data_IF_595461087860
#
_entry.id   IF_595461087860
#
_cell.length_a   1.000
_cell.length_b   1.000
_cell.length_c   1.000
_cell.angle_alpha   90.00
_cell.angle_beta   90.00
_cell.angle_gamma   90.00
#
_symmetry.space_group_name_H-M   'P 1'
#
loop_
_entity.id
_entity.type
_entity.pdbx_description
1 polymer ?
#
# COMPACT_ATOMS: atom_id res chain seq x y z
N UNK A 1 9.04 -0.89 -8.17
CA UNK A 1 9.81 -1.92 -6.99
C UNK A 1 8.63 -3.15 -6.44
N UNK A 2 8.24 -4.25 -6.40
CA UNK A 2 7.06 -5.26 -5.88
C UNK A 2 8.22 -6.43 -4.84
N UNK A 3 7.28 -7.08 -3.58
CA UNK A 3 7.37 -8.50 -3.42
C UNK A 3 7.82 -9.10 -4.23
N UNK A 4 8.24 -10.47 -4.19
CA UNK A 4 7.79 -11.52 -5.10
C UNK A 4 6.54 -11.99 -4.92
N UNK A 5 5.70 -12.21 -6.10
CA UNK A 5 4.18 -12.20 -6.13
C UNK A 5 3.32 -11.92 -6.22
N UNK A 6 3.82 -10.18 -5.95
CA UNK A 6 2.91 -9.24 -6.42
C UNK A 6 3.17 -8.39 -7.49
N UNK A 7 2.31 -8.37 -9.29
CA UNK A 7 2.64 -8.08 -10.16
C UNK A 7 1.40 -6.81 -9.87
N UNK A 8 2.22 -5.45 -10.25
CA UNK A 8 1.06 -4.36 -10.73
C UNK A 8 0.54 -4.70 -11.91
N UNK A 9 -1.13 -4.00 -11.73
CA UNK A 9 -1.74 -4.35 -12.91
C UNK A 9 -1.68 -3.58 -14.24
N UNK A 10 -1.65 -3.96 -15.48
CA UNK A 10 -1.70 -3.03 -16.58
C UNK A 10 -1.82 -1.44 -16.74
N UNK A 11 -3.10 -1.17 -15.86
CA UNK A 11 -3.31 0.13 -15.53
C UNK A 11 -1.98 1.12 -14.96
N UNK A 12 -1.25 0.48 -14.78
CA UNK A 12 -0.43 1.67 -13.65
C UNK A 12 0.88 1.93 -14.63
N UNK A 13 0.64 1.49 -16.29
CA UNK A 13 1.66 1.97 -17.00
C UNK A 13 1.17 3.09 -17.83
N UNK A 14 1.88 4.24 -18.10
CA UNK A 14 1.44 5.48 -18.25
C UNK A 14 2.42 5.46 -19.54
N UNK A 15 2.03 5.81 -20.79
CA UNK A 15 2.38 6.14 -22.17
C UNK A 15 3.77 6.67 -22.77
N UNK A 16 3.30 8.12 -21.43
CA UNK A 16 4.61 8.72 -21.56
C UNK A 16 5.81 8.19 -20.23
N UNK A 17 5.58 7.02 -19.56
CA UNK A 17 6.69 6.40 -18.90
C UNK A 17 7.14 5.14 -18.96
N UNK A 18 8.33 5.15 -19.12
CA UNK A 18 8.93 3.32 -19.02
C UNK A 18 8.84 2.64 -18.00
N UNK A 19 8.14 1.82 -18.09
CA UNK A 19 7.96 0.82 -15.97
C UNK A 19 9.10 0.07 -16.54
N UNK A 20 9.42 -0.06 -15.62
CA UNK A 20 10.34 -1.81 -15.50
C UNK A 20 9.76 -2.22 -14.17
N UNK A 21 9.46 -3.27 -14.15
CA UNK A 21 8.96 -4.01 -12.91
C UNK A 21 10.17 -4.96 -11.94
N UNK A 22 10.46 -4.36 -11.03
CA UNK A 22 11.52 -5.03 -10.35
C UNK A 22 11.08 -5.63 -9.22
N UNK A 23 11.33 -7.27 -9.29
CA UNK A 23 10.83 -7.69 -7.86
C UNK A 23 12.01 -7.70 -7.20
N UNK A 24 11.94 -7.12 -6.30
CA UNK A 24 12.99 -7.48 -4.83
C UNK A 24 13.78 -8.81 -4.15
N UNK A 25 14.75 -9.12 -4.37
CA UNK A 25 15.37 -9.92 -4.47
C UNK A 25 15.12 -10.12 -2.86
N UNK A 26 15.20 -11.29 -2.25
CA UNK A 26 14.38 -11.45 -0.25
C UNK A 26 13.83 -10.84 0.03
N UNK A 27 13.11 -9.97 -0.35
CA UNK A 27 11.64 -9.29 0.36
C UNK A 27 10.77 -10.57 0.45
N UNK A 28 10.22 -10.26 1.31
CA UNK A 28 9.08 -11.62 2.25
C UNK A 28 8.08 -10.61 2.37
N UNK A 29 6.81 -11.05 3.24
CA UNK A 29 5.98 -10.36 3.60
C UNK A 29 5.75 -9.91 5.46
N UNK A 30 6.59 -8.96 5.59
CA UNK A 30 6.73 -9.27 7.43
C UNK A 30 5.52 -9.54 8.18
N UNK A 31 5.83 -10.53 8.98
CA UNK A 31 5.09 -10.80 10.27
C UNK A 31 5.15 -10.53 11.20
N UNK A 32 6.60 -9.83 11.31
CA UNK A 32 7.03 -9.08 12.39
C UNK A 32 8.01 -7.77 12.34
N UNK A 33 7.97 -7.18 13.24
CA UNK A 33 9.12 -5.76 13.10
C UNK A 33 10.00 -6.03 12.77
N UNK A 34 10.99 -7.24 13.31
CA UNK A 34 12.10 -7.37 12.70
C UNK A 34 12.36 -8.04 11.16
N UNK A 35 11.32 -8.76 10.38
CA UNK A 35 10.97 -8.92 9.14
C UNK A 35 11.06 -8.06 8.45
N UNK A 36 9.82 -6.81 9.00
CA UNK A 36 9.79 -5.54 8.37
C UNK A 36 11.38 -5.07 7.38
N UNK A 37 12.22 -4.74 9.00
CA UNK A 37 13.81 -4.37 8.76
C UNK A 37 14.72 -4.90 7.76
N UNK A 38 14.43 -6.44 7.64
CA UNK A 38 15.05 -7.19 6.77
C UNK A 38 14.34 -6.97 5.18
N UNK A 39 13.07 -6.51 5.05
CA UNK A 39 12.45 -6.34 3.82
C UNK A 39 12.58 -4.59 3.74
N UNK A 40 12.69 -3.61 4.61
CA UNK A 40 13.26 -2.72 4.75
C UNK A 40 15.06 -2.26 4.00
N UNK A 41 16.26 -3.54 4.72
CA UNK A 41 17.01 -3.05 3.73
C UNK A 41 17.48 -3.63 2.47
N UNK A 42 16.62 -5.02 1.85
CA UNK A 42 15.93 -5.93 0.52
C UNK A 42 15.90 -4.39 -0.38
N UNK A 43 14.65 -3.83 -0.30
CA UNK A 43 13.89 -2.86 -0.68
C UNK A 43 15.21 -1.36 -0.74
N UNK A 44 16.05 -1.50 -0.08
CA UNK A 44 16.73 0.05 -0.32
C UNK A 44 17.87 -0.76 -1.26
N UNK A 45 18.63 -1.74 -0.87
CA UNK A 45 19.47 -2.26 -1.85
C UNK A 45 19.55 -2.64 -3.47
N UNK A 46 17.69 -2.75 -3.97
CA UNK A 46 17.17 -3.24 -4.76
C UNK A 46 16.97 -1.98 -5.46
N UNK A 47 16.79 -0.59 -4.79
CA UNK A 47 16.47 0.48 -4.62
C UNK A 47 17.73 1.49 -5.63
N UNK A 48 19.51 1.39 -4.58
CA UNK A 48 20.64 1.74 -4.93
C UNK A 48 20.90 1.21 -6.10
N UNK A 49 20.56 0.17 -6.60
CA UNK A 49 21.10 -0.94 -7.69
C UNK A 49 20.53 -0.15 -8.81
N UNK A 50 18.65 0.10 -8.70
CA UNK A 50 18.27 0.63 -10.06
C UNK A 50 18.34 1.70 -10.16
N UNK A 51 18.80 2.60 -9.50
CA UNK A 51 19.43 3.93 -9.41
C UNK A 51 20.80 3.89 -10.13
N UNK A 52 21.82 2.78 -9.64
CA UNK A 52 22.63 2.72 -10.05
C UNK A 52 22.80 2.36 -11.83
N UNK A 53 21.47 1.76 -11.95
CA UNK A 53 21.41 0.95 -13.73
C UNK A 53 20.46 2.22 -14.69
N UNK A 54 20.44 3.29 -13.70
CA UNK A 54 19.92 4.26 -14.64
C UNK A 54 18.49 4.37 -14.52
N UNK A 55 17.79 4.00 -13.54
CA UNK A 55 16.24 4.57 -13.08
C UNK A 55 16.26 6.30 -12.57
N UNK A 56 15.58 6.87 -13.31
CA UNK A 56 15.29 8.54 -13.00
C UNK A 56 14.27 8.28 -12.43
N UNK A 57 12.95 7.49 -11.28
CA UNK A 57 12.30 7.26 -10.46
C UNK A 57 12.30 5.90 -10.11
N UNK A 58 11.67 5.87 -8.36
CA UNK A 58 11.56 4.44 -7.87
C UNK A 58 10.43 4.81 -7.53
N UNK A 59 9.29 3.54 -7.79
CA UNK A 59 7.84 3.53 -6.95
C UNK A 59 8.17 2.28 -6.31
N UNK A 60 7.88 2.04 -4.64
CA UNK A 60 7.64 1.06 -3.95
C UNK A 60 6.31 0.29 -4.00
N UNK A 61 5.78 -0.34 -4.16
CA UNK A 61 4.50 -0.90 -4.66
C UNK A 61 3.90 -1.51 -3.22
N UNK A 62 4.03 -1.06 -2.06
CA UNK A 62 3.77 -1.53 -0.66
C UNK A 62 3.00 -0.81 0.23
N UNK A 63 2.42 -1.23 0.91
CA UNK A 63 1.59 -0.07 1.96
C UNK A 63 2.79 0.28 2.92
N UNK A 64 3.47 -0.73 2.91
CA UNK A 64 4.30 -0.75 4.07
C UNK A 64 5.94 0.14 3.62
N UNK A 65 5.78 1.00 2.61
CA UNK A 65 6.21 1.67 2.05
C UNK A 65 8.06 1.58 2.37
N UNK A 66 8.22 0.16 2.73
CA UNK A 66 9.67 -0.68 2.82
C UNK A 66 11.10 0.20 1.89
N UNK A 67 11.89 0.84 3.00
CA UNK A 67 13.01 1.27 2.39
C UNK A 67 12.65 3.04 1.86
N UNK A 68 11.32 3.07 1.44
CA UNK A 68 11.16 4.96 0.85
C UNK A 68 11.83 5.60 1.31
N UNK A 69 11.70 5.92 2.54
CA UNK A 69 12.63 7.06 3.48
C UNK A 69 14.11 6.75 3.26
N UNK A 70 14.72 5.59 3.60
CA UNK A 70 16.09 5.70 3.06
C UNK A 70 16.46 5.98 1.68
N UNK A 71 15.84 5.53 0.87
CA UNK A 71 16.29 5.84 -0.43
C UNK A 71 15.46 7.46 -0.73
N UNK A 72 14.89 8.04 -0.20
CA UNK A 72 14.64 9.22 -0.30
C UNK A 72 15.88 10.06 -0.02
N UNK A 73 16.50 9.65 1.23
CA UNK A 73 17.41 10.38 1.41
C UNK A 73 18.77 10.01 0.76
N UNK A 74 18.88 8.91 0.39
CA UNK A 74 20.25 8.29 -0.65
C UNK A 74 20.47 8.83 -1.87
N UNK A 75 19.33 9.21 -3.08
CA UNK A 75 18.68 9.55 -3.68
C UNK A 75 18.46 10.88 -4.27
N UNK A 76 19.56 11.24 -5.47
CA UNK A 76 18.44 12.48 -6.09
C UNK A 76 17.02 12.50 -6.93
N UNK A 77 16.94 11.17 -7.32
CA UNK A 77 16.01 10.96 -8.04
C UNK A 77 14.48 10.89 -7.34
N UNK A 78 13.74 11.26 -7.53
CA UNK A 78 12.05 10.91 -7.26
C UNK A 78 11.79 9.76 -6.56
N UNK A 79 11.68 9.19 -5.17
CA UNK A 79 10.97 7.85 -4.29
C UNK A 79 9.90 8.80 -4.18
N UNK A 80 8.82 7.15 -4.23
CA UNK A 80 7.63 7.49 -4.06
C UNK A 80 6.45 5.62 -3.15
N UNK A 81 6.34 6.14 -2.47
CA UNK A 81 5.51 4.70 -1.88
C UNK A 81 4.03 4.82 -1.54
N UNK A 82 3.47 3.41 -1.68
CA UNK A 82 2.04 3.37 -2.23
C UNK A 82 1.06 3.49 -0.76
N UNK A 83 2.04 3.34 0.83
CA UNK A 83 1.12 3.88 1.79
C UNK A 83 1.48 5.64 1.77
N UNK A 84 1.99 5.89 2.26
CA UNK A 84 2.26 7.36 2.14
C UNK A 84 1.89 8.04 0.97
N UNK A 85 2.00 7.90 -0.42
CA UNK A 85 1.19 8.39 -1.28
C UNK A 85 -0.54 8.10 -0.93
N UNK A 86 -0.84 7.02 -0.74
CA UNK A 86 -2.59 6.86 -0.35
C UNK A 86 -2.67 7.85 0.63
N UNK A 87 -1.77 8.08 1.96
CA UNK A 87 -2.46 8.74 2.90
C UNK A 87 -2.13 10.29 2.71
N UNK A 88 -2.04 10.67 1.58
CA UNK A 88 -1.38 11.93 1.67
C UNK A 88 -2.50 12.55 0.03
N UNK A 89 -3.04 11.20 -0.89
CA UNK A 89 -3.74 11.95 -1.78
C UNK A 89 -5.42 11.68 -0.52
N UNK A 90 -5.55 10.74 0.64
CA UNK A 90 -6.68 10.90 1.58
C UNK A 90 -7.17 12.08 1.98
N UNK A 91 -5.69 12.62 2.47
CA UNK A 91 -5.57 14.37 3.47
C UNK A 91 -5.73 15.12 2.37
N UNK A 92 -5.90 15.27 1.12
CA UNK A 92 -6.34 16.22 -0.16
C UNK A 92 -7.66 16.48 0.19
N UNK A 93 -8.52 15.41 0.63
CA UNK A 93 -10.09 14.90 0.34
C UNK A 93 -10.39 15.64 1.70
N UNK A 94 -9.96 14.57 2.77
CA UNK A 94 -10.12 15.27 4.00
C UNK A 94 -9.22 15.92 5.32
N UNK A 95 -9.75 16.29 6.18
CA UNK A 95 -8.69 16.60 7.43
C UNK A 95 -7.87 14.82 8.39
N UNK A 96 -8.92 14.46 8.21
CA UNK A 96 -8.47 12.83 8.72
C UNK A 96 -8.60 11.61 7.81
N UNK A 97 -8.29 10.52 8.23
CA UNK A 97 -8.79 9.05 7.57
C UNK A 97 -8.66 8.36 8.34
N UNK A 98 -9.40 7.13 8.01
CA UNK A 98 -9.42 5.80 8.53
C UNK A 98 -8.86 4.63 7.14
N UNK A 99 -7.85 3.73 7.81
CA UNK A 99 -7.35 2.74 7.25
C UNK A 99 -8.18 1.22 7.39
N UNK A 100 -8.90 0.73 6.43
CA UNK A 100 -9.53 -0.67 6.03
C UNK A 100 -8.71 -1.54 5.66
N UNK A 101 -7.86 -2.48 6.63
CA UNK A 101 -7.24 -4.11 5.87
C UNK A 101 -7.75 -4.86 6.18
N UNK A 102 -7.03 -5.91 4.97
CA UNK A 102 -7.80 -7.16 5.36
C UNK A 102 -6.84 -8.04 6.47
N UNK A 103 -5.81 -7.44 6.61
CA UNK A 103 -4.24 -8.04 7.81
C UNK A 103 -5.34 -8.04 8.98
N UNK A 104 -4.49 -8.72 10.09
CA UNK A 104 -5.26 -9.17 11.12
C UNK A 104 -4.54 -7.99 12.16
N UNK A 105 -4.76 -8.09 13.18
CA UNK A 105 -4.39 -7.10 14.29
C UNK A 105 -2.93 -6.64 14.51
N UNK A 106 -2.14 -8.13 14.76
CA UNK A 106 -1.25 -7.78 14.92
C UNK A 106 -0.18 -7.88 14.34
N UNK A 107 -0.57 -7.27 12.75
CA UNK A 107 0.26 -6.93 11.51
C UNK A 107 0.00 -5.19 12.12
N UNK A 108 -1.03 -4.51 12.97
CA UNK A 108 -0.76 -3.30 12.76
C UNK A 108 0.60 -2.19 12.56
N UNK A 109 1.55 -2.67 13.20
CA UNK A 109 2.63 -2.39 13.27
C UNK A 109 3.36 -1.62 11.56
N UNK A 110 2.79 -2.69 10.58
CA UNK A 110 3.55 -1.61 9.48
C UNK A 110 2.93 -0.76 9.18
N UNK A 111 1.42 -0.04 9.95
CA UNK A 111 1.00 1.01 9.39
C UNK A 111 1.68 1.87 10.45
N UNK A 112 1.67 1.67 12.17
CA UNK A 112 2.00 2.44 12.67
C UNK A 112 3.30 3.21 12.17
N UNK A 113 4.55 2.23 11.82
CA UNK A 113 6.00 2.42 11.16
C UNK A 113 5.53 3.69 10.04
N UNK A 114 4.89 3.15 9.25
CA UNK A 114 4.96 3.59 7.76
C UNK A 114 4.22 5.26 8.00
N UNK A 115 3.36 5.47 8.99
CA UNK A 115 2.42 6.74 9.62
C UNK A 115 3.87 7.41 9.95
N UNK A 116 3.99 6.95 11.01
CA UNK A 116 6.00 7.30 11.82
C UNK A 116 6.99 8.21 10.66
N UNK A 117 7.19 7.40 10.29
CA UNK A 117 8.22 7.66 8.83
C UNK A 117 8.02 8.69 8.37
N UNK A 118 6.35 8.50 7.42
CA UNK A 118 6.01 9.86 7.09
C UNK A 118 5.47 11.14 7.44
N UNK A 119 5.45 11.02 8.91
CA UNK A 119 4.69 11.74 10.12
C UNK A 119 3.44 12.54 9.53
N UNK A 120 2.74 11.10 9.31
CA UNK A 120 0.99 11.16 9.21
C UNK A 120 0.18 10.32 10.31
N UNK A 121 1.11 10.17 11.69
CA UNK A 121 0.43 9.16 12.11
C UNK A 121 -1.16 9.96 13.16
N UNK A 122 -0.82 10.90 13.58
CA UNK A 122 -1.63 12.47 13.84
C UNK A 122 -2.79 12.54 13.09
N UNK A 123 -3.17 11.79 11.92
CA UNK A 123 -4.30 12.26 10.87
C UNK A 123 -4.67 11.22 10.80
N UNK A 124 -4.19 9.67 11.46
CA UNK A 124 -5.37 8.08 11.17
C UNK A 124 -6.14 8.43 12.60
N UNK A 125 -7.52 8.08 12.05
CA UNK A 125 -8.64 7.81 13.07
C UNK A 125 -8.43 6.83 13.59
N UNK A 126 -8.82 5.92 12.65
CA UNK A 126 -8.72 4.33 12.88
C UNK A 126 -8.19 3.30 12.02
N UNK A 127 -7.73 2.25 12.26
CA UNK A 127 -7.21 1.31 11.21
C UNK A 127 -8.58 -0.13 11.82
N UNK A 128 -9.24 -0.43 11.17
CA UNK A 128 -10.24 -1.50 10.68
C UNK A 128 -9.40 -2.51 10.23
N UNK A 129 -9.05 -3.74 11.12
CA UNK A 129 -8.82 -5.08 10.45
C UNK A 129 -9.90 -5.86 9.84
N UNK A 130 -9.78 -6.66 8.73
CA UNK A 130 -11.16 -7.17 8.41
C UNK A 130 -11.05 -8.77 8.89
N UNK A 131 -9.64 -9.07 9.26
CA UNK A 131 -9.22 -10.44 9.59
C UNK A 131 -8.75 -10.55 10.87
N UNK A 132 -8.75 -11.78 11.37
CA UNK A 132 -8.49 -12.10 12.72
C UNK A 132 -7.05 -12.80 12.68
N UNK A 133 -6.05 -12.85 13.60
CA UNK A 133 -4.71 -13.46 14.25
C UNK A 133 -4.55 -14.92 13.36
N UNK A 134 -5.60 -16.02 13.56
CA UNK A 134 -5.62 -17.26 12.51
C UNK A 134 -5.46 -17.58 11.42
N UNK A 135 -5.74 -16.21 10.49
CA UNK A 135 -5.32 -16.24 9.11
C UNK A 135 -4.09 -16.51 8.76
N UNK A 136 -2.83 -15.88 9.23
CA UNK A 136 -1.58 -16.16 9.52
C UNK A 136 -0.86 -17.17 9.95
N UNK A 137 -1.24 -17.72 10.81
CA UNK A 137 -1.32 -18.98 11.26
C UNK A 137 -1.61 -20.19 10.57
N UNK A 138 -2.48 -20.18 9.35
CA UNK A 138 -2.69 -21.20 8.74
C UNK A 138 -1.52 -21.62 7.97
N UNK A 139 -1.54 -22.70 6.83
CA UNK A 139 -0.47 -23.35 6.67
C UNK A 139 0.21 -22.66 5.12
N UNK A 140 -1.10 -22.11 4.56
CA UNK A 140 -0.76 -21.11 3.11
C UNK A 140 0.16 -20.28 3.53
N UNK A 141 0.10 -19.34 4.43
CA UNK A 141 0.96 -18.34 4.82
C UNK A 141 0.69 -17.04 3.93
N UNK A 142 1.04 -15.87 4.48
CA UNK A 142 0.71 -14.60 3.43
C UNK A 142 -0.11 -14.72 2.40
N UNK A 143 0.93 -15.19 1.41
CA UNK A 143 0.64 -15.51 -0.01
C UNK A 143 -1.17 -15.89 -0.47
N UNK A 144 -1.25 -16.98 -0.05
CA UNK A 144 -2.07 -17.86 -0.09
C UNK A 144 -3.23 -16.97 0.26
N UNK A 145 -3.05 -16.12 1.45
CA UNK A 145 -4.22 -15.40 2.00
C UNK A 145 -4.58 -14.47 1.20
N UNK A 146 -3.31 -13.78 0.16
CA UNK A 146 -3.57 -12.97 -1.03
C UNK A 146 -4.18 -13.32 -2.15
N UNK A 147 -4.33 -14.55 -2.40
CA UNK A 147 -4.85 -15.00 -3.56
C UNK A 147 -6.22 -15.32 -3.32
N UNK A 148 -6.65 -15.72 -2.26
CA UNK A 148 -7.68 -15.80 -1.35
C UNK A 148 -8.55 -14.28 -1.65
N UNK A 149 -8.07 -13.42 -1.41
CA UNK A 149 -8.43 -11.74 -1.03
C UNK A 149 -8.80 -11.40 -2.58
N UNK A 150 -7.51 -11.66 -3.57
CA UNK A 150 -7.79 -11.28 -4.55
C UNK A 150 -9.23 -11.72 -5.28
N UNK A 151 -9.36 -13.09 -5.52
CA UNK A 151 -10.40 -13.82 -5.38
C UNK A 151 -11.90 -12.98 -5.47
N UNK A 152 -11.92 -12.51 -4.42
CA UNK A 152 -12.72 -11.57 -4.14
C UNK A 152 -14.31 -12.20 -4.28
N UNK A 153 -14.28 -13.30 -3.46
CA UNK A 153 -15.84 -13.90 -3.34
C UNK A 153 -16.94 -13.13 -2.65
N UNK A 154 -18.01 -13.12 -3.18
CA UNK A 154 -19.15 -12.24 -2.73
C UNK A 154 -19.32 -12.11 -1.38
N UNK A 155 -18.89 -12.80 -0.40
CA UNK A 155 -18.90 -12.95 0.68
C UNK A 155 -17.73 -11.41 1.54
N UNK A 156 -16.70 -11.60 0.84
CA UNK A 156 -15.90 -11.17 1.37
C UNK A 156 -16.24 -9.41 0.64
N UNK A 157 -16.68 -8.92 -0.45
CA UNK A 157 -17.07 -8.07 -0.95
C UNK A 157 -18.04 -7.09 0.28
N UNK A 158 -19.10 -8.08 0.38
CA UNK A 158 -20.38 -7.24 1.39
C UNK A 158 -19.72 -7.47 2.33
N UNK A 159 -18.79 -7.81 3.33
CA UNK A 159 -18.24 -7.44 4.64
C UNK A 159 -17.05 -6.41 4.50
N UNK A 160 -16.79 -6.05 3.15
CA UNK A 160 -16.00 -5.03 3.07
C UNK A 160 -16.99 -3.46 2.90
N UNK A 161 -17.63 -3.57 2.30
CA UNK A 161 -18.98 -2.78 2.10
C UNK A 161 -19.91 -2.27 3.14
N UNK A 162 -19.90 -3.60 3.78
CA UNK A 162 -20.52 -3.19 5.22
C UNK A 162 -19.76 -2.29 6.64
N UNK A 163 -18.23 -2.99 6.39
CA UNK A 163 -17.38 -2.45 7.04
C UNK A 163 -16.92 -0.82 6.90
N UNK A 164 -17.18 -0.81 5.29
CA UNK A 164 -16.72 1.08 4.75
C UNK A 164 -18.03 1.69 5.16
N UNK A 165 -19.04 1.52 5.22
CA UNK A 165 -20.36 1.43 5.58
C UNK A 165 -20.51 1.93 7.13
N UNK A 166 -19.70 1.58 8.02
CA UNK A 166 -19.49 1.22 9.32
C UNK A 166 -18.61 2.62 9.79
N UNK A 167 -17.35 2.29 8.83
CA UNK A 167 -16.28 3.73 9.10
C UNK A 167 -16.66 5.18 8.57
N UNK A 168 -17.83 4.93 7.75
CA UNK A 168 -18.37 6.48 7.22
C UNK A 168 -19.52 6.74 7.98
N UNK A 169 -20.10 5.82 8.76
CA UNK A 169 -20.59 6.15 9.38
C UNK A 169 -20.62 7.21 10.93
N UNK A 170 -19.51 6.36 12.22
CA UNK A 170 -18.29 6.72 12.67
C UNK A 170 -17.72 7.91 12.58
N UNK A 171 -16.87 8.00 11.41
CA UNK A 171 -16.24 8.77 11.06
C UNK A 171 -16.92 9.79 9.20
N UNK A 172 -17.58 10.08 9.56
CA UNK A 172 -18.33 10.49 8.21
C UNK A 172 -17.73 11.78 7.51
N UNK A 173 -16.83 12.65 7.61
CA UNK A 173 -15.62 13.25 6.99
C UNK A 173 -14.51 12.84 6.91
N UNK A 174 -14.00 11.40 7.42
CA UNK A 174 -12.72 10.83 6.96
C UNK A 174 -12.35 10.17 6.01
N UNK A 175 -11.30 10.43 5.55
CA UNK A 175 -11.21 9.88 4.49
C UNK A 175 -10.99 7.89 4.39
N UNK A 176 -11.48 7.34 3.16
CA UNK A 176 -11.21 5.82 4.41
C UNK A 176 -9.83 5.39 2.67
N UNK A 177 -9.27 4.53 3.36
CA UNK A 177 -7.93 4.25 2.69
C UNK A 177 -8.04 2.65 3.11
N UNK A 178 -7.59 2.15 1.47
CA UNK A 178 -7.90 0.60 1.45
C UNK A 178 -6.15 0.50 2.18
N UNK A 179 -5.56 -0.59 2.76
CA UNK A 179 -4.57 -1.28 3.24
C UNK A 179 -3.89 -1.80 3.20
N UNK A 180 -3.90 -2.38 1.92
CA UNK A 180 -2.94 -3.15 0.88
C UNK A 180 -3.24 -3.15 -0.39
N UNK A 181 -2.29 -2.68 -1.30
CA UNK A 181 -2.22 -2.84 -2.66
C UNK A 181 -2.98 -4.40 -2.94
N UNK A 182 -3.04 -5.38 -3.01
CA UNK A 182 -4.02 -6.38 -2.98
C UNK A 182 -5.18 -6.14 -3.09
N UNK A 183 -5.60 -5.00 -2.65
CA UNK A 183 -7.33 -4.68 -2.53
C UNK A 183 -7.85 -4.12 -3.57
N UNK A 184 -6.80 -3.70 -4.95
CA UNK A 184 -7.08 -2.94 -5.99
C UNK A 184 -8.39 -3.56 -6.85
N UNK A 185 -8.31 -5.30 -6.64
CA UNK A 185 -9.53 -5.29 -7.63
C UNK A 185 -11.04 -5.00 -6.75
N UNK A 186 -10.53 -4.63 -5.55
CA UNK A 186 -12.33 -4.40 -4.77
C UNK A 186 -12.69 -2.87 -4.67
N UNK A 187 -11.42 -1.80 -5.16
CA UNK A 187 -11.46 -0.61 -4.71
C UNK A 187 -12.85 -0.05 -6.26
N UNK A 188 -12.17 -1.15 -7.56
CA UNK A 188 -13.21 -0.89 -8.48
C UNK A 188 -14.48 -1.38 -8.12
N UNK A 189 -14.58 -2.23 -7.37
CA UNK A 189 -16.18 -2.87 -7.17
C UNK A 189 -16.73 -2.02 -6.51
N UNK A 190 -16.39 -1.45 -5.12
CA UNK A 190 -16.50 -0.56 -4.29
C UNK A 190 -17.08 0.83 -4.88
N UNK A 191 -16.50 1.26 -5.79
CA UNK A 191 -16.36 2.39 -7.00
C UNK A 191 -17.51 2.15 -7.64
N UNK A 192 -17.94 1.12 -8.03
CA UNK A 192 -19.34 0.78 -8.83
C UNK A 192 -20.77 0.81 -8.28
N UNK A 193 -20.02 0.61 -6.98
CA UNK A 193 -20.99 1.11 -5.56
C UNK A 193 -21.68 2.17 -5.30
N UNK A 194 -20.94 3.35 -5.59
CA UNK A 194 -20.89 4.77 -5.02
C UNK A 194 -20.16 4.88 -4.07
N UNK A 195 -19.11 3.72 -3.21
CA UNK A 195 -18.36 4.12 -2.27
C UNK A 195 -16.83 4.77 -2.57
N UNK A 196 -16.81 5.66 -2.18
CA UNK A 196 -15.38 6.54 -2.64
C UNK A 196 -13.97 6.02 -1.47
N UNK A 197 -12.92 5.45 -1.90
CA UNK A 197 -12.13 5.05 -1.31
C UNK A 197 -10.96 5.62 -1.86
N UNK A 198 -9.32 5.22 -1.30
CA UNK A 198 -8.58 5.54 -1.82
C UNK A 198 -7.40 4.20 -2.02
N UNK A 199 -7.32 3.99 -3.16
CA UNK A 199 -6.80 2.77 -3.12
C UNK A 199 -5.48 3.43 -3.58
N UNK A 200 -4.29 2.32 -3.05
CA UNK A 200 -3.00 3.19 -2.24
C UNK A 200 -1.70 2.73 -3.85
N UNK A 201 -2.37 1.93 -4.30
CA UNK A 201 -1.22 0.99 -5.81
C UNK A 201 -1.49 2.47 -6.59
N UNK A 202 -2.40 2.95 -7.24
CA UNK A 202 -2.65 4.45 -7.99
C UNK A 202 -2.39 5.43 -7.35
N UNK A 203 -2.99 5.49 -6.09
CA UNK A 203 -2.31 7.16 -5.32
C UNK A 203 -0.93 7.09 -5.50
N UNK A 204 0.11 6.42 -4.74
CA UNK A 204 1.26 6.24 -4.75
C UNK A 204 1.84 6.49 -5.49
N UNK A 205 1.86 5.81 -7.13
CA UNK A 205 1.70 5.72 -8.53
C UNK A 205 1.49 7.19 -8.95
N UNK A 206 0.37 7.87 -9.32
CA UNK A 206 0.30 9.13 -9.54
C UNK A 206 0.88 10.26 -9.14
N UNK A 207 1.17 9.98 -7.75
CA UNK A 207 1.99 10.89 -6.73
C UNK A 207 3.73 11.35 -7.60
N UNK A 208 3.90 9.67 -8.20
CA UNK A 208 5.40 9.69 -8.42
C UNK A 208 4.99 10.40 -10.30
N UNK A 209 4.31 9.49 -10.93
CA UNK A 209 4.58 10.40 -12.28
C UNK A 209 4.21 11.57 -12.20
N UNK A 210 3.47 12.36 -11.60
CA UNK A 210 2.94 13.60 -11.57
C UNK A 210 4.12 14.53 -11.48
N UNK A 211 5.35 14.10 -10.24
CA UNK A 211 6.55 15.04 -10.12
C UNK A 211 7.80 14.71 -11.34
N UNK A 212 7.41 13.72 -12.06
CA UNK A 212 8.23 13.31 -12.99
C UNK A 212 7.94 14.12 -14.54
N UNK A 213 6.71 14.24 -14.17
CA UNK A 213 5.91 15.19 -15.65
C UNK A 213 5.79 16.85 -15.24
N UNK A 214 6.51 17.27 -14.46
CA UNK A 214 6.41 18.87 -13.40
C UNK A 214 7.37 19.01 -13.34
N UNK A 215 8.47 18.22 -13.55
CA UNK A 215 10.45 18.64 -14.27
C UNK A 215 10.81 18.81 -15.07
#
# INVERSE_FOLDING_TARGET
MVTPGAAPPEPLRDAAISCRLLTVPGAVFPGSTQERLICEQAYFDAGMAAASDGAEALYVNTVGDYGVTKLQTALDIPVSGAGAGALRQALRRAERFSILTLWPPGMRFIYDLMMNESGLSDFCREILHLSTENILASESGPAEAMKTFQACGVATIEKVVQSITALSTRHPNDAIVLGCTCMYPLARVLETRGLEVVEPMFAGYRRLSDSMLSA
#
